data_IF_869266427526
#
_entry.id   IF_869266427526
#
_cell.length_a   1.000
_cell.length_b   1.000
_cell.length_c   1.000
_cell.angle_alpha   90.00
_cell.angle_beta   90.00
_cell.angle_gamma   90.00
#
_symmetry.space_group_name_H-M   'P 1'
#
loop_
_entity.id
_entity.type
_entity.pdbx_description
1 polymer ?
#
# COMPACT_ATOMS: atom_id res chain seq x y z
N UNK A 1 -8.14 -15.85 -20.89
CA UNK A 1 -6.86 -14.70 -21.12
C UNK A 1 -6.79 -13.62 -20.22
N UNK A 2 -8.11 -13.20 -20.48
CA UNK A 2 -9.01 -11.86 -19.40
C UNK A 2 -8.69 -11.77 -18.18
N UNK A 3 -8.98 -13.06 -17.79
CA UNK A 3 -9.22 -13.20 -16.27
C UNK A 3 -7.75 -13.40 -15.37
N UNK A 4 -6.88 -14.15 -16.30
CA UNK A 4 -5.56 -14.03 -16.10
C UNK A 4 -4.46 -13.17 -16.04
N UNK A 5 -5.32 -11.39 -16.80
CA UNK A 5 -4.33 -10.49 -17.04
C UNK A 5 -4.92 -10.04 -15.72
N UNK A 6 -6.48 -9.58 -15.47
CA UNK A 6 -6.35 -8.98 -14.23
C UNK A 6 -5.97 -9.19 -12.73
N UNK A 7 -6.21 -10.76 -12.86
CA UNK A 7 -5.61 -11.85 -11.71
C UNK A 7 -4.17 -11.25 -11.68
N UNK A 8 -2.78 -11.09 -12.31
CA UNK A 8 -2.07 -10.62 -12.31
C UNK A 8 -1.40 -9.10 -12.21
N UNK A 9 -2.46 -7.80 -12.38
CA UNK A 9 -2.74 -7.02 -12.36
C UNK A 9 -2.60 -6.88 -10.57
N UNK A 10 -3.89 -7.18 -10.19
CA UNK A 10 -4.25 -7.12 -8.62
C UNK A 10 -3.09 -8.09 -7.78
N UNK A 11 -2.52 -9.10 -8.08
CA UNK A 11 -1.73 -9.26 -7.20
C UNK A 11 -0.66 -8.92 -7.10
N UNK A 12 -0.13 -8.61 -8.01
CA UNK A 12 1.45 -7.68 -8.40
C UNK A 12 1.00 -6.62 -7.41
N UNK A 13 0.20 -5.42 -7.47
CA UNK A 13 -0.15 -4.49 -6.75
C UNK A 13 -0.52 -4.48 -5.68
N UNK A 14 -0.91 -5.62 -5.14
CA UNK A 14 -1.17 -5.75 -3.85
C UNK A 14 0.07 -6.56 -3.18
N UNK A 15 0.90 -7.37 -3.83
CA UNK A 15 2.34 -7.57 -2.98
C UNK A 15 3.19 -6.40 -2.68
N UNK A 16 3.33 -5.63 -4.05
CA UNK A 16 4.08 -4.34 -3.96
C UNK A 16 3.35 -3.45 -2.61
N UNK A 17 2.35 -3.27 -2.40
CA UNK A 17 2.06 -2.54 -1.10
C UNK A 17 1.86 -3.08 -0.09
N UNK A 18 1.61 -4.10 0.08
CA UNK A 18 1.96 -4.94 1.42
C UNK A 18 3.57 -5.26 1.42
N UNK A 19 4.21 -4.78 0.52
CA UNK A 19 6.07 -4.92 0.53
C UNK A 19 6.44 -3.83 0.85
N UNK A 20 6.44 -2.60 0.46
CA UNK A 20 6.36 -1.55 0.71
C UNK A 20 5.82 -0.96 1.92
N UNK A 21 4.59 -1.03 2.92
CA UNK A 21 3.90 -0.92 4.17
C UNK A 21 4.71 -1.19 5.30
N UNK A 22 5.50 -2.73 4.80
CA UNK A 22 5.52 -3.66 6.02
C UNK A 22 6.94 -2.73 5.96
N UNK A 23 7.46 -2.15 5.05
CA UNK A 23 9.10 -1.92 5.54
C UNK A 23 9.28 -0.61 6.31
N UNK A 24 7.83 0.48 6.17
CA UNK A 24 7.70 1.29 6.10
C UNK A 24 7.53 1.47 7.49
N UNK A 25 6.48 0.54 7.96
CA UNK A 25 5.92 0.60 9.28
C UNK A 25 7.34 -0.04 10.42
N UNK A 26 7.82 -0.85 9.55
CA UNK A 26 9.49 -1.47 10.69
C UNK A 26 9.89 -0.14 10.62
N UNK A 27 10.46 0.76 10.17
CA UNK A 27 11.11 1.66 10.36
C UNK A 27 10.58 2.92 11.06
N UNK A 28 8.92 2.84 11.07
CA UNK A 28 8.48 3.93 11.54
C UNK A 28 8.33 3.03 13.43
N UNK A 29 8.01 1.65 13.53
CA UNK A 29 8.28 1.10 14.51
C UNK A 29 9.63 1.39 15.34
N UNK A 30 10.88 1.09 14.52
CA UNK A 30 12.25 1.10 14.71
C UNK A 30 12.20 2.96 15.50
N UNK A 31 12.02 3.64 14.45
CA UNK A 31 12.11 4.94 15.37
C UNK A 31 11.16 5.40 16.48
N UNK A 32 10.15 5.32 16.61
CA UNK A 32 9.15 5.23 17.63
C UNK A 32 10.47 4.37 19.23
N UNK A 33 11.31 3.59 19.10
CA UNK A 33 11.58 2.55 20.05
C UNK A 33 12.74 3.50 20.03
N UNK A 34 13.45 4.34 19.11
CA UNK A 34 14.58 5.04 19.68
C UNK A 34 14.39 6.36 20.32
N UNK A 35 13.03 7.09 19.51
CA UNK A 35 12.22 8.27 20.20
C UNK A 35 11.21 7.99 20.50
N UNK A 36 10.72 7.76 21.85
CA UNK A 36 8.92 7.55 22.12
C UNK A 36 8.89 8.89 22.50
N UNK A 37 9.04 9.68 22.43
CA UNK A 37 8.92 10.99 23.16
C UNK A 37 7.60 11.94 21.25
N UNK A 38 8.72 10.84 19.82
CA UNK A 38 8.20 11.70 18.78
C UNK A 38 7.14 10.57 18.09
N UNK A 39 6.54 9.61 19.37
CA UNK A 39 5.93 9.06 18.56
C UNK A 39 4.52 9.30 17.67
N UNK A 40 3.76 10.20 18.50
CA UNK A 40 2.99 11.02 17.39
C UNK A 40 2.84 11.64 15.93
N UNK A 41 4.28 12.57 16.51
CA UNK A 41 4.53 12.79 14.74
C UNK A 41 5.20 11.98 13.94
N UNK A 42 5.79 10.36 14.25
CA UNK A 42 6.36 9.57 13.30
C UNK A 42 4.65 8.73 12.57
N UNK A 43 3.78 8.50 13.68
CA UNK A 43 2.55 7.93 13.20
C UNK A 43 1.56 8.63 12.20
N UNK A 44 1.97 10.14 12.48
CA UNK A 44 1.19 10.90 11.73
C UNK A 44 1.45 10.90 10.46
N UNK A 45 3.22 10.60 10.10
CA UNK A 45 3.99 10.55 8.44
C UNK A 45 3.56 9.51 8.53
N UNK A 46 3.44 8.71 9.15
CA UNK A 46 3.41 6.92 8.63
C UNK A 46 2.04 6.75 8.35
N UNK A 47 1.27 7.60 8.62
CA UNK A 47 -0.14 6.84 8.28
C UNK A 47 -0.35 7.78 6.66
N UNK A 48 0.26 8.63 7.01
CA UNK A 48 0.12 9.76 5.41
C UNK A 48 0.75 9.32 4.26
N UNK A 49 2.05 8.36 4.39
CA UNK A 49 2.64 7.50 3.50
C UNK A 49 1.85 5.98 3.23
N UNK A 50 1.15 5.38 4.04
CA UNK A 50 0.65 4.46 4.29
C UNK A 50 -0.87 4.54 3.04
N UNK A 51 -1.24 6.05 3.23
CA UNK A 51 -2.43 6.36 2.39
C UNK A 51 -2.45 6.73 1.00
N UNK A 52 -0.96 7.06 1.14
CA UNK A 52 -0.38 7.81 -0.45
C UNK A 52 0.00 6.11 -1.56
N UNK A 53 0.16 4.99 -0.67
CA UNK A 53 1.01 3.68 -1.25
C UNK A 53 -0.43 2.76 -0.93
N UNK A 54 -1.57 3.23 -0.73
CA UNK A 54 -2.76 2.60 -0.50
C UNK A 54 -3.59 2.96 -1.58
N UNK A 55 -3.56 4.26 -2.20
CA UNK A 55 -4.33 4.92 -3.40
C UNK A 55 -3.94 4.57 -4.35
N UNK A 56 -2.52 4.03 -4.66
CA UNK A 56 -1.91 3.72 -6.21
C UNK A 56 -2.46 1.85 -6.16
N UNK A 57 -2.62 1.09 -4.99
CA UNK A 57 -2.98 -0.17 -4.95
C UNK A 57 -4.89 -0.26 -5.18
N UNK A 58 -5.53 1.19 -4.88
CA UNK A 58 -6.82 1.12 -4.73
C UNK A 58 -7.29 1.75 -6.57
N UNK A 59 -6.41 2.39 -7.02
CA UNK A 59 -6.20 2.17 -8.35
C UNK A 59 -6.03 0.98 -9.34
N UNK A 60 -4.77 0.64 -9.01
CA UNK A 60 -5.24 -0.96 -10.00
C UNK A 60 -6.56 -1.60 -9.75
N UNK A 61 -7.27 -1.78 -8.36
CA UNK A 61 -8.40 -2.43 -8.33
C UNK A 61 -9.15 -1.79 -9.13
N UNK A 62 -9.47 -0.71 -9.32
CA UNK A 62 -10.51 -0.02 -10.12
C UNK A 62 -10.15 -0.52 -11.42
N UNK A 63 -8.56 0.00 -11.97
CA UNK A 63 -8.20 -0.79 -13.53
C UNK A 63 -8.70 -2.14 -13.76
N UNK A 64 -8.61 -2.74 -12.72
CA UNK A 64 -8.80 -4.30 -12.55
C UNK A 64 -10.28 -4.64 -12.87
N UNK A 65 -10.99 -3.73 -12.36
CA UNK A 65 -12.80 -3.95 -12.17
C UNK A 65 -13.02 -3.54 -13.75
N UNK A 66 -12.52 -1.67 -13.95
CA UNK A 66 -12.98 -1.52 -15.39
C UNK A 66 -12.60 -3.24 -16.85
N UNK A 67 -11.34 -3.29 -16.54
CA UNK A 67 -11.09 -4.10 -17.41
C UNK A 67 -11.68 -5.66 -17.04
N UNK A 68 -12.27 -5.98 -16.15
CA UNK A 68 -13.47 -7.04 -15.87
C UNK A 68 -14.75 -6.96 -16.47
N UNK A 69 -15.25 -5.50 -16.25
CA UNK A 69 -16.72 -4.90 -16.51
C UNK A 69 -16.70 -4.76 -18.06
N UNK A 70 -15.89 -4.76 -19.06
CA UNK A 70 -15.44 -4.39 -20.20
C UNK A 70 -15.80 -3.21 -20.20
N UNK A 71 -15.55 -2.04 -19.50
CA UNK A 71 -16.00 -0.22 -19.22
C UNK A 71 -14.63 0.13 -19.55
#
# INVERSE_FOLDING_TARGET
MEFLSVSLAIVVAALSSAFSQGIATKAAMEGIARQPEASGDIRNTLILALAFMEALTLFAFVVAILLWTKI
#
